data_IF_409537284302
#
_entry.id   IF_409537284302
#
_cell.length_a   1.000
_cell.length_b   1.000
_cell.length_c   1.000
_cell.angle_alpha   90.00
_cell.angle_beta   90.00
_cell.angle_gamma   90.00
#
_symmetry.space_group_name_H-M   'P 1'
#
loop_
_entity.id
_entity.type
_entity.pdbx_description
1 polymer ?
#
# COMPACT_ATOMS: atom_id res chain seq x y z
N UNK A 1 40.65 7.12 -14.26
CA UNK A 1 39.88 6.10 -13.82
C UNK A 1 39.40 5.56 -12.35
N UNK A 2 37.68 5.27 -11.88
CA UNK A 2 38.05 5.19 -10.58
C UNK A 2 38.96 3.63 -10.32
N UNK A 3 39.45 3.70 -8.88
CA UNK A 3 40.25 2.52 -8.50
C UNK A 3 39.31 1.69 -8.50
N UNK A 4 38.66 0.27 -9.05
CA UNK A 4 37.26 -0.71 -8.66
C UNK A 4 37.88 -1.73 -7.55
N UNK A 5 38.26 -1.20 -6.51
CA UNK A 5 38.35 -2.07 -5.13
C UNK A 5 37.01 -2.81 -4.66
N UNK A 6 37.24 -4.49 -4.83
CA UNK A 6 36.40 -5.05 -4.82
C UNK A 6 35.92 -4.80 -3.04
N UNK A 7 34.78 -5.55 -2.79
CA UNK A 7 33.88 -4.98 -1.54
C UNK A 7 34.44 -6.56 -0.68
N UNK A 8 34.61 -5.88 0.22
CA UNK A 8 35.16 -7.49 1.53
C UNK A 8 34.15 -8.01 1.91
N UNK A 9 34.24 -9.28 2.13
CA UNK A 9 33.17 -10.58 1.94
C UNK A 9 32.57 -9.89 3.28
N UNK A 10 32.93 -9.59 4.52
CA UNK A 10 32.30 -9.53 5.62
C UNK A 10 31.17 -8.29 5.39
N UNK A 11 31.52 -6.95 4.80
CA UNK A 11 30.76 -6.05 3.99
C UNK A 11 29.69 -6.72 3.38
N UNK A 12 30.02 -7.28 2.54
CA UNK A 12 29.18 -8.28 1.35
C UNK A 12 27.60 -8.72 2.29
N UNK A 13 28.30 -9.43 3.28
CA UNK A 13 27.38 -10.36 3.84
C UNK A 13 26.68 -9.63 4.97
N UNK A 14 26.84 -8.09 5.57
CA UNK A 14 26.31 -7.57 6.06
C UNK A 14 25.00 -6.35 5.11
N UNK A 15 25.67 -6.09 3.91
CA UNK A 15 24.50 -5.66 3.10
C UNK A 15 23.90 -6.37 2.37
N UNK A 16 23.96 -7.51 2.51
CA UNK A 16 22.82 -8.40 1.59
C UNK A 16 21.87 -8.86 3.00
N UNK A 17 22.51 -9.47 4.21
CA UNK A 17 21.59 -9.22 5.42
C UNK A 17 20.51 -8.08 5.51
N UNK A 18 21.12 -7.30 5.58
CA UNK A 18 20.82 -5.37 5.78
C UNK A 18 19.08 -5.51 4.41
N UNK A 19 19.67 -6.15 3.58
CA UNK A 19 18.48 -5.88 1.46
C UNK A 19 17.82 -6.69 2.49
N UNK A 20 17.51 -8.30 2.83
CA UNK A 20 16.86 -8.83 3.66
C UNK A 20 16.30 -8.29 4.50
N UNK A 21 16.38 -8.15 5.54
CA UNK A 21 15.50 -7.21 6.33
C UNK A 21 14.68 -5.56 5.87
N UNK A 22 14.96 -5.47 4.92
CA UNK A 22 14.13 -4.29 4.17
C UNK A 22 13.42 -5.13 3.44
N UNK A 23 13.64 -5.83 2.55
CA UNK A 23 12.86 -6.61 1.75
C UNK A 23 11.32 -7.51 2.23
N UNK A 24 11.66 -7.85 4.08
CA UNK A 24 10.65 -8.86 4.83
C UNK A 24 9.72 -7.46 5.49
N UNK A 25 10.82 -5.83 6.01
CA UNK A 25 10.11 -5.31 6.45
C UNK A 25 8.68 -4.34 5.16
N UNK A 26 8.92 -4.73 3.85
CA UNK A 26 8.39 -4.22 2.78
C UNK A 26 7.49 -5.05 2.41
N UNK A 27 7.59 -6.45 2.87
CA UNK A 27 6.29 -7.23 2.46
C UNK A 27 5.29 -7.18 3.70
N UNK A 28 6.00 -7.21 4.99
CA UNK A 28 5.07 -6.78 6.24
C UNK A 28 3.94 -5.51 5.63
N UNK A 29 4.70 -4.07 5.55
CA UNK A 29 3.75 -3.16 4.95
C UNK A 29 2.86 -3.63 4.29
N UNK A 30 2.71 -4.08 3.07
CA UNK A 30 2.38 -4.40 1.75
C UNK A 30 1.46 -4.50 2.16
N UNK A 31 1.11 -6.36 3.28
CA UNK A 31 0.50 -7.01 3.84
C UNK A 31 -0.47 -6.25 4.52
N UNK A 32 -0.17 -5.16 5.60
CA UNK A 32 -0.64 -4.53 6.37
C UNK A 32 -1.73 -3.61 5.78
N UNK A 33 -1.41 -2.67 4.96
CA UNK A 33 -1.71 -1.66 4.01
C UNK A 33 -2.86 -2.77 3.54
N UNK A 34 -2.69 -3.94 2.87
CA UNK A 34 -4.35 -4.36 1.87
C UNK A 34 -4.81 -4.70 3.16
N UNK A 35 -4.56 -5.04 4.65
CA UNK A 35 -5.46 -5.78 5.58
C UNK A 35 -6.51 -4.54 5.92
N UNK A 36 -5.93 -3.59 5.84
CA UNK A 36 -6.69 -2.01 6.28
C UNK A 36 -7.77 -1.81 5.42
N UNK A 37 -7.14 -1.91 3.97
CA UNK A 37 -8.37 -1.65 3.30
C UNK A 37 -9.35 -2.61 2.96
N UNK A 38 -8.91 -3.46 2.91
CA UNK A 38 -9.95 -5.17 3.19
C UNK A 38 -11.19 -4.90 4.47
N UNK A 39 -10.21 -4.26 5.67
CA UNK A 39 -11.45 -4.23 6.38
C UNK A 39 -12.13 -2.73 6.66
N UNK A 40 -11.88 -2.18 5.68
CA UNK A 40 -12.53 -1.01 4.74
C UNK A 40 -12.18 0.66 5.18
N UNK A 41 -10.93 0.42 5.66
CA UNK A 41 -9.96 1.77 5.76
C UNK A 41 -10.47 2.35 4.22
N UNK A 42 -10.56 3.69 4.28
CA UNK A 42 -10.30 4.41 2.43
C UNK A 42 -8.36 4.67 2.21
N UNK A 43 -8.16 4.65 1.10
CA UNK A 43 -7.39 5.12 0.46
C UNK A 43 -6.02 6.23 1.24
N UNK A 44 -6.98 7.16 1.15
CA UNK A 44 -6.78 8.72 1.85
C UNK A 44 -5.97 8.38 3.35
N UNK A 45 -7.08 7.73 4.15
CA UNK A 45 -6.53 7.80 5.30
C UNK A 45 -5.48 6.98 5.58
N UNK A 46 -5.01 5.84 4.93
CA UNK A 46 -3.71 5.12 5.01
C UNK A 46 -2.45 6.13 4.07
N UNK A 47 -2.89 6.56 3.10
CA UNK A 47 -1.55 7.77 2.57
C UNK A 47 -1.41 8.79 3.44
N UNK A 48 -2.40 9.17 4.54
CA UNK A 48 -1.98 10.26 5.75
C UNK A 48 -1.12 9.44 6.49
N UNK A 49 -0.63 8.35 6.11
CA UNK A 49 0.61 7.53 7.09
C UNK A 49 1.90 7.80 6.17
N UNK A 50 2.06 8.63 5.31
CA UNK A 50 3.74 8.66 4.41
C UNK A 50 3.22 7.70 3.55
N UNK A 51 1.89 7.02 2.75
CA UNK A 51 2.28 6.64 1.67
C UNK A 51 1.25 7.15 0.91
N UNK A 52 1.84 7.34 -0.50
CA UNK A 52 1.73 7.80 -2.05
C UNK A 52 0.12 7.18 -1.98
N UNK A 53 -0.96 7.88 -2.46
CA UNK A 53 -2.10 7.18 -2.38
C UNK A 53 -1.93 6.11 -3.92
N UNK A 54 -0.87 5.98 -4.66
CA UNK A 54 -0.84 5.48 -5.90
C UNK A 54 0.06 3.88 -5.19
N UNK A 55 0.37 4.15 -4.48
CA UNK A 55 2.09 2.74 -3.62
C UNK A 55 0.25 2.18 -2.95
N UNK A 56 -0.80 2.55 -2.34
CA UNK A 56 -1.62 1.91 -1.11
C UNK A 56 -2.55 1.31 -2.26
N UNK A 57 -2.94 2.02 -3.58
CA UNK A 57 -3.98 0.92 -4.26
C UNK A 57 -3.33 -0.17 -4.80
N UNK A 58 -1.54 0.22 -5.18
CA UNK A 58 -0.82 -0.92 -5.76
C UNK A 58 -0.75 -2.02 -4.86
N UNK A 59 -0.52 -2.21 -3.63
CA UNK A 59 -0.67 -2.77 -2.13
C UNK A 59 -1.99 -3.87 -2.16
N UNK A 60 -3.16 -3.15 -2.09
CA UNK A 60 -4.29 -3.39 -1.70
C UNK A 60 -4.62 -4.20 -3.31
N UNK A 61 -4.12 -3.65 -4.04
CA UNK A 61 -4.64 -5.02 -5.22
C UNK A 61 -3.98 -5.91 -5.83
N UNK A 62 -2.55 -6.58 -5.15
CA UNK A 62 -2.15 -7.10 -5.24
C UNK A 62 -2.35 -8.06 -3.94
N UNK A 63 -3.18 -8.03 -2.83
CA UNK A 63 -3.50 -8.78 -2.03
C UNK A 63 -4.75 -8.70 -1.57
N UNK A 64 -5.40 -8.60 -2.92
CA UNK A 64 -7.24 -9.10 -2.96
C UNK A 64 -8.34 -7.77 -2.36
N UNK A 65 -7.63 -6.56 -2.11
CA UNK A 65 -8.44 -5.26 -2.58
C UNK A 65 -9.10 -4.91 -4.18
N UNK A 66 -9.80 -4.29 -4.10
CA UNK A 66 -11.04 -3.97 -3.50
C UNK A 66 -11.81 -5.37 -3.31
N UNK A 67 -12.59 -5.80 -2.28
CA UNK A 67 -13.30 -7.22 -2.43
C UNK A 67 -14.42 -6.87 -2.57
N UNK A 68 -15.23 -7.56 -2.74
CA UNK A 68 -16.99 -7.36 -3.57
C UNK A 68 -17.54 -6.61 -2.59
N UNK A 69 -17.33 -6.78 -0.91
CA UNK A 69 -18.08 -5.76 -0.11
C UNK A 69 -17.59 -4.61 -0.20
N UNK A 70 -16.20 -4.18 -0.14
CA UNK A 70 -15.58 -2.76 -0.59
C UNK A 70 -16.08 -2.15 -1.68
N UNK A 71 -16.59 -2.92 -2.35
CA UNK A 71 -17.04 -2.84 -3.66
C UNK A 71 -18.84 -1.86 -3.29
N UNK A 72 -19.48 -3.34 -2.90
CA UNK A 72 -20.93 -3.01 -2.51
C UNK A 72 -20.84 -1.68 -1.89
N UNK A 73 -19.92 -1.01 -0.42
CA UNK A 73 -19.88 0.01 0.24
C UNK A 73 -19.69 1.34 -0.81
N UNK A 74 -18.11 1.03 -1.70
CA UNK A 74 -18.13 2.09 -2.30
C UNK A 74 -19.01 2.75 -3.21
N UNK A 75 -19.84 1.61 -3.47
CA UNK A 75 -21.31 1.99 -4.45
C UNK A 75 -22.45 2.43 -4.13
N UNK A 76 -22.73 2.01 -2.78
CA UNK A 76 -24.14 2.84 -1.92
C UNK A 76 -23.38 3.71 -1.31
N UNK A 77 -21.69 4.46 -1.14
CA UNK A 77 -21.90 5.73 -0.55
C UNK A 77 -21.49 6.74 -2.05
N UNK A 78 -21.87 6.15 -3.23
CA UNK A 78 -21.80 6.98 -4.26
C UNK A 78 -22.99 7.38 -4.54
N UNK A 79 -24.70 6.30 -4.41
CA UNK A 79 -25.79 6.42 -4.99
C UNK A 79 -26.30 7.41 -3.37
N UNK A 80 -25.55 7.37 -2.21
CA UNK A 80 -26.02 8.28 -1.55
C UNK A 80 -25.98 9.92 -1.36
N UNK A 81 -24.94 9.83 -2.36
CA UNK A 81 -24.19 11.13 -2.37
C UNK A 81 -25.00 11.36 -4.25
N UNK A 82 -25.21 10.97 -4.77
CA UNK A 82 -25.95 11.42 -5.81
C UNK A 82 -27.43 11.60 -5.90
N UNK A 83 -28.42 11.09 -4.79
CA UNK A 83 -29.20 11.49 -4.43
C UNK A 83 -29.86 12.64 -3.62
N UNK A 84 -28.44 13.37 -2.71
CA UNK A 84 -28.54 13.81 -2.18
C UNK A 84 -28.35 15.80 -2.89
N UNK A 85 -27.44 15.18 -4.08
CA UNK A 85 -26.96 16.37 -5.13
C UNK A 85 -28.37 16.14 -5.90
N UNK A 86 -29.23 15.19 -6.07
CA UNK A 86 -30.83 15.54 -7.23
C UNK A 86 -31.29 16.11 -6.00
N UNK A 87 -31.54 16.35 -4.99
CA UNK A 87 -32.54 16.47 -4.07
C UNK A 87 -32.22 17.86 -3.78
N UNK A 88 -31.42 18.75 -3.73
CA UNK A 88 -30.72 20.06 -3.21
C UNK A 88 -30.52 20.51 -4.59
N UNK A 89 -31.34 20.21 -5.80
CA UNK A 89 -30.88 20.82 -7.36
C UNK A 89 -32.40 21.15 -7.32
#
# INVERSE_FOLDING_TARGET
>A
MPDAREIEPADADRIRAALLGVRDAQDELEKAVARALVNGASVRAVAELGLSPNTVQKYGRAHGWPTEENRRRFNESRWDRQERQRADG
#
